data_IF_388755659520
#
_entry.id   IF_388755659520
#
_cell.length_a   1.000
_cell.length_b   1.000
_cell.length_c   1.000
_cell.angle_alpha   90.00
_cell.angle_beta   90.00
_cell.angle_gamma   90.00
#
_symmetry.space_group_name_H-M   'P 1'
#
loop_
_entity.id
_entity.type
_entity.pdbx_description
1 polymer ?
#
# COMPACT_ATOMS: atom_id res chain seq x y z
N UNK A 1 15.46 -22.85 -2.18
CA UNK A 1 14.76 -22.55 -4.05
C UNK A 1 14.69 -23.91 -4.50
N UNK A 2 15.84 -24.02 -4.66
CA UNK A 2 16.44 -25.48 -5.63
C UNK A 2 14.89 -26.46 -5.68
N UNK A 3 14.63 -26.76 -4.48
CA UNK A 3 14.12 -28.07 -4.31
C UNK A 3 12.59 -27.34 -4.67
N UNK A 4 11.81 -26.39 -4.31
CA UNK A 4 10.58 -25.87 -4.15
C UNK A 4 10.16 -25.54 -5.89
N UNK A 5 11.48 -25.23 -7.06
CA UNK A 5 11.52 -25.26 -7.96
C UNK A 5 11.23 -26.45 -9.03
N UNK A 6 12.19 -27.41 -8.05
CA UNK A 6 12.35 -28.77 -9.14
C UNK A 6 13.38 -28.61 -9.70
N UNK A 7 14.28 -27.60 -9.52
CA UNK A 7 15.73 -27.62 -9.75
C UNK A 7 17.24 -28.29 -9.32
N UNK A 8 17.83 -29.21 -10.01
CA UNK A 8 19.19 -29.34 -9.37
C UNK A 8 19.98 -27.59 -8.68
N UNK A 9 20.77 -28.38 -7.90
CA UNK A 9 21.43 -27.06 -7.16
C UNK A 9 22.39 -26.38 -8.29
N UNK A 10 22.94 -27.09 -9.01
CA UNK A 10 23.45 -26.69 -10.29
C UNK A 10 23.39 -25.72 -10.76
N UNK A 11 22.23 -26.09 -11.15
CA UNK A 11 21.54 -25.40 -12.16
C UNK A 11 21.03 -24.29 -11.81
N UNK A 12 20.18 -23.63 -11.05
CA UNK A 12 20.22 -22.47 -9.74
C UNK A 12 21.97 -21.75 -9.77
N UNK A 13 22.54 -22.04 -9.85
CA UNK A 13 23.87 -21.32 -9.60
C UNK A 13 24.17 -20.86 -10.74
N UNK A 14 24.23 -21.57 -11.74
CA UNK A 14 24.70 -21.28 -13.44
C UNK A 14 23.32 -19.92 -13.95
N UNK A 15 22.29 -20.57 -13.68
CA UNK A 15 21.54 -19.44 -13.48
C UNK A 15 21.50 -17.93 -13.02
N UNK A 16 21.92 -18.20 -11.82
CA UNK A 16 22.35 -16.94 -11.01
C UNK A 16 23.56 -16.21 -11.97
N UNK A 17 24.72 -17.50 -12.05
CA UNK A 17 25.95 -16.56 -12.85
C UNK A 17 25.43 -15.92 -14.33
N UNK A 18 24.37 -16.52 -15.29
CA UNK A 18 24.11 -15.64 -16.23
C UNK A 18 23.64 -14.37 -15.80
N UNK A 19 22.48 -14.39 -14.94
CA UNK A 19 21.76 -12.69 -14.78
C UNK A 19 22.94 -12.09 -13.85
N UNK A 20 24.18 -12.33 -13.20
CA UNK A 20 25.07 -11.54 -12.73
C UNK A 20 26.37 -11.31 -13.91
N UNK A 21 26.37 -11.92 -14.59
CA UNK A 21 27.12 -11.21 -15.86
C UNK A 21 27.36 -9.89 -16.20
N UNK A 22 28.27 -9.13 -16.79
CA UNK A 22 28.20 -7.91 -16.82
C UNK A 22 27.58 -7.69 -18.37
N UNK A 23 27.41 -8.88 -19.00
CA UNK A 23 26.30 -8.84 -20.28
C UNK A 23 25.07 -8.99 -19.99
N UNK A 24 23.98 -8.99 -18.84
CA UNK A 24 22.82 -9.26 -18.93
C UNK A 24 21.91 -8.46 -18.33
N UNK A 25 22.75 -7.19 -18.95
CA UNK A 25 22.30 -5.64 -18.94
C UNK A 25 21.84 -5.65 -17.72
N UNK A 26 21.71 -6.24 -15.55
CA UNK A 26 21.82 -5.71 -14.70
C UNK A 26 22.77 -4.48 -14.44
N UNK A 27 22.67 -3.69 -13.22
CA UNK A 27 23.72 -2.77 -12.68
C UNK A 27 24.18 -3.51 -11.97
N UNK A 28 25.57 -3.06 -11.66
CA UNK A 28 26.85 -3.61 -11.39
C UNK A 28 26.18 -3.45 -9.40
N UNK A 29 25.61 -1.96 -9.09
CA UNK A 29 25.14 -1.83 -7.85
C UNK A 29 23.77 -3.01 -7.39
N UNK A 30 23.01 -3.19 -8.17
CA UNK A 30 22.18 -4.41 -7.77
C UNK A 30 22.30 -5.90 -7.74
N UNK A 31 23.16 -6.10 -8.63
CA UNK A 31 24.22 -7.35 -8.70
C UNK A 31 24.98 -7.39 -7.09
N UNK A 32 25.63 -6.51 -6.36
CA UNK A 32 26.59 -6.54 -5.63
C UNK A 32 25.43 -6.22 -4.14
N UNK A 33 24.02 -5.65 -4.13
CA UNK A 33 23.54 -5.48 -3.27
C UNK A 33 22.44 -6.99 -3.11
N UNK A 34 22.38 -7.96 -3.93
CA UNK A 34 21.26 -8.77 -4.07
C UNK A 34 21.83 -10.20 -4.43
N UNK A 35 23.13 -10.39 -4.58
CA UNK A 35 23.69 -11.82 -4.79
C UNK A 35 24.90 -11.87 -3.94
N UNK A 36 25.11 -12.88 -3.02
CA UNK A 36 26.78 -13.19 -2.96
C UNK A 36 26.93 -14.63 -2.53
N UNK A 37 28.17 -14.69 -3.17
CA UNK A 37 28.78 -15.71 -3.24
C UNK A 37 29.57 -16.31 -1.84
N UNK A 38 28.82 -17.55 -1.52
CA UNK A 38 28.99 -18.17 -0.53
C UNK A 38 30.08 -19.67 -0.81
N UNK A 39 29.77 -20.68 0.44
CA UNK A 39 30.01 -22.08 0.62
C UNK A 39 29.33 -22.72 1.45
N UNK A 40 28.88 -23.82 1.51
CA UNK A 40 28.21 -24.60 2.26
C UNK A 40 29.26 -26.06 2.49
N UNK A 41 29.27 -26.52 3.71
CA UNK A 41 29.31 -28.40 3.63
C UNK A 41 28.67 -28.87 3.39
N UNK A 42 28.73 -30.01 2.47
CA UNK A 42 27.49 -30.70 2.06
C UNK A 42 27.64 -32.07 3.53
N UNK A 43 26.57 -33.06 3.32
CA UNK A 43 26.89 -34.47 4.44
C UNK A 43 28.27 -35.30 4.55
N UNK A 44 29.10 -35.07 3.46
CA UNK A 44 30.30 -36.11 3.55
C UNK A 44 31.56 -34.92 3.73
N UNK A 45 31.28 -33.44 4.35
CA UNK A 45 32.62 -32.10 4.65
C UNK A 45 32.86 -31.74 3.51
N UNK A 46 32.25 -31.63 2.42
CA UNK A 46 33.21 -30.95 1.46
C UNK A 46 32.44 -29.65 1.48
N UNK A 47 33.57 -28.95 1.08
CA UNK A 47 33.04 -26.94 0.85
C UNK A 47 32.01 -27.27 -1.07
N UNK A 48 31.34 -27.17 -0.90
CA UNK A 48 30.63 -26.63 -2.23
C UNK A 48 30.07 -25.14 -2.15
N UNK A 49 30.14 -24.66 -3.69
CA UNK A 49 29.25 -23.20 -3.52
C UNK A 49 28.19 -23.03 -3.55
N UNK A 50 27.71 -21.92 -2.85
CA UNK A 50 26.36 -21.35 -3.10
C UNK A 50 26.11 -19.73 -2.80
N UNK A 51 25.14 -19.21 -3.01
CA UNK A 51 24.83 -17.99 -3.49
C UNK A 51 23.61 -17.56 -2.76
N UNK A 52 23.87 -16.69 -1.51
CA UNK A 52 22.68 -16.23 -0.85
C UNK A 52 22.53 -14.99 -1.53
N UNK A 53 21.12 -14.91 -1.32
CA UNK A 53 20.14 -13.90 -2.11
C UNK A 53 19.11 -12.53 -1.75
N UNK A 54 19.12 -11.78 -1.67
CA UNK A 54 18.16 -10.96 -1.33
C UNK A 54 16.65 -11.38 -1.77
N UNK A 55 15.64 -10.95 -1.31
CA UNK A 55 14.12 -10.96 -2.21
C UNK A 55 14.30 -10.50 -2.85
N UNK A 56 14.86 -9.46 -3.63
CA UNK A 56 14.80 -9.20 -5.01
C UNK A 56 15.72 -9.74 -5.46
N UNK A 57 16.73 -10.06 -5.57
CA UNK A 57 17.54 -11.15 -6.71
C UNK A 57 16.36 -12.28 -6.64
N UNK A 58 16.18 -13.12 -5.39
CA UNK A 58 15.36 -14.03 -6.06
C UNK A 58 13.91 -13.79 -6.69
N UNK A 59 13.52 -12.12 -6.23
CA UNK A 59 12.52 -12.83 -7.41
C UNK A 59 13.07 -11.97 -8.80
N UNK A 60 13.90 -11.68 -9.14
CA UNK A 60 14.48 -11.22 -10.43
C UNK A 60 15.24 -12.66 -11.11
N UNK A 61 15.81 -13.74 -10.52
CA UNK A 61 15.77 -14.75 -10.69
C UNK A 61 14.83 -15.76 -10.98
N UNK A 62 13.87 -15.83 -10.41
CA UNK A 62 12.37 -16.26 -10.60
C UNK A 62 11.87 -15.57 -11.55
N UNK A 63 11.80 -14.57 -12.14
CA UNK A 63 10.96 -14.01 -13.30
C UNK A 63 11.95 -14.37 -14.23
N UNK A 64 12.84 -15.18 -14.82
CA UNK A 64 13.48 -15.53 -15.83
C UNK A 64 13.35 -16.88 -15.85
N UNK A 65 12.01 -17.83 -14.51
CA UNK A 65 12.11 -19.25 -15.21
C UNK A 65 10.98 -19.31 -15.56
N UNK A 66 10.63 -20.99 -15.99
CA UNK A 66 9.46 -21.01 -16.88
C UNK A 66 8.44 -22.06 -15.74
N UNK A 67 8.10 -23.68 -16.26
CA UNK A 67 7.45 -24.21 -15.66
C UNK A 67 5.68 -23.29 -14.34
N UNK A 68 5.18 -24.38 -13.84
CA UNK A 68 3.75 -23.98 -13.38
C UNK A 68 4.42 -23.29 -11.83
N UNK A 69 4.79 -23.60 -11.70
CA UNK A 69 5.57 -22.64 -10.13
C UNK A 69 5.95 -21.34 -10.24
N UNK A 70 6.97 -21.03 -11.33
CA UNK A 70 7.46 -20.24 -11.23
C UNK A 70 6.19 -18.95 -12.13
N UNK A 71 5.64 -19.35 -12.75
CA UNK A 71 3.67 -18.84 -13.68
C UNK A 71 3.51 -18.08 -12.38
N UNK A 72 3.15 -19.51 -11.69
CA UNK A 72 2.12 -18.62 -10.50
C UNK A 72 2.30 -18.06 -9.45
N UNK A 73 3.86 -17.74 -8.81
CA UNK A 73 5.00 -16.90 -8.83
C UNK A 73 4.71 -15.51 -9.14
N UNK A 74 4.85 -15.62 -10.57
CA UNK A 74 4.92 -14.40 -11.55
C UNK A 74 3.82 -13.49 -11.32
N UNK A 75 2.21 -14.76 -11.18
CA UNK A 75 0.70 -13.98 -11.27
C UNK A 75 0.83 -13.69 -10.05
N UNK A 76 0.99 -14.30 -8.67
CA UNK A 76 0.49 -13.33 -7.58
C UNK A 76 1.33 -12.37 -7.39
N UNK A 77 2.52 -12.33 -8.01
CA UNK A 77 3.34 -10.66 -7.80
C UNK A 77 2.66 -10.02 -8.58
N UNK A 78 2.48 -9.97 -9.95
CA UNK A 78 1.54 -9.10 -10.75
C UNK A 78 0.25 -8.81 -9.87
N UNK A 79 -0.62 -9.40 -9.27
CA UNK A 79 -1.38 -9.04 -8.78
C UNK A 79 -1.52 -8.33 -7.51
N UNK A 80 -0.44 -8.54 -6.86
CA UNK A 80 0.10 -7.82 -5.41
C UNK A 80 0.77 -6.57 -6.06
N UNK A 81 1.52 -6.54 -6.88
CA UNK A 81 1.77 -5.10 -7.73
C UNK A 81 0.60 -4.27 -8.02
N UNK A 82 -0.24 -4.52 -8.71
CA UNK A 82 -1.59 -3.90 -9.08
C UNK A 82 -2.31 -3.37 -8.10
N UNK A 83 -2.49 -4.77 -6.94
CA UNK A 83 -3.39 -4.16 -5.55
C UNK A 83 -2.45 -2.57 -5.03
N UNK A 84 -0.84 -2.71 -4.56
CA UNK A 84 -0.46 -1.97 -4.28
C UNK A 84 -0.51 -0.36 -5.04
N UNK A 85 -0.67 -0.31 -6.13
CA UNK A 85 -0.39 0.33 -7.73
C UNK A 85 -2.11 1.54 -7.25
N UNK A 86 -3.13 0.39 -7.00
CA UNK A 86 -4.28 1.00 -6.75
C UNK A 86 -4.40 1.68 -5.37
N UNK A 87 -3.88 1.16 -4.81
CA UNK A 87 -3.70 1.71 -3.22
C UNK A 87 -2.90 3.06 -3.15
N UNK A 88 -2.12 3.00 -3.71
CA UNK A 88 -1.09 4.45 -3.52
C UNK A 88 -1.97 5.43 -4.17
N UNK A 89 -2.77 5.18 -5.77
CA UNK A 89 -3.63 5.83 -6.40
C UNK A 89 -4.75 6.36 -5.76
N UNK A 90 -5.41 5.87 -5.01
CA UNK A 90 -6.19 6.23 -4.41
C UNK A 90 -6.02 6.87 -3.10
N UNK A 91 -4.77 6.73 -2.32
CA UNK A 91 -3.91 7.33 -1.63
C UNK A 91 -4.10 9.08 -1.64
N UNK A 92 -3.46 9.04 -2.90
CA UNK A 92 -3.05 9.84 -4.13
C UNK A 92 -4.40 10.92 -4.07
N UNK A 93 -5.74 10.14 -4.34
CA UNK A 93 -7.01 11.01 -4.49
C UNK A 93 -7.08 11.54 -3.31
N UNK A 94 -7.54 11.23 -2.21
CA UNK A 94 -8.00 11.45 -1.03
C UNK A 94 -7.28 12.51 -0.42
N UNK A 95 -5.72 12.47 -1.11
CA UNK A 95 -4.56 13.34 -0.66
C UNK A 95 -5.20 15.32 -1.70
N UNK A 96 -5.79 14.93 -2.58
CA UNK A 96 -6.33 15.76 -3.59
C UNK A 96 -7.56 16.48 -3.26
N UNK A 97 -8.66 15.56 -3.10
CA UNK A 97 -9.85 16.12 -2.15
C UNK A 97 -9.97 17.10 -1.02
N UNK A 98 -8.63 17.15 -0.10
CA UNK A 98 -8.76 17.23 0.89
C UNK A 98 -8.38 18.95 1.05
N UNK A 99 -7.59 19.77 0.11
CA UNK A 99 -7.58 21.17 -0.06
C UNK A 99 -9.27 21.55 -0.29
N UNK A 100 -9.96 20.85 -1.00
CA UNK A 100 -11.38 21.43 -1.66
C UNK A 100 -12.38 21.63 0.21
N UNK A 101 -12.06 20.41 0.65
CA UNK A 101 -12.55 20.50 2.09
C UNK A 101 -12.24 21.53 2.77
N UNK A 102 -11.07 22.26 2.96
CA UNK A 102 -10.47 23.04 3.42
C UNK A 102 -10.59 24.63 3.18
N UNK A 103 -10.59 24.81 1.74
CA UNK A 103 -11.62 25.74 1.10
C UNK A 103 -12.59 25.54 1.62
N UNK A 104 -13.77 25.12 1.51
CA UNK A 104 -14.85 24.75 1.38
C UNK A 104 -15.33 25.36 3.43
N UNK A 105 -14.74 25.45 4.11
CA UNK A 105 -14.70 25.06 5.51
C UNK A 105 -14.41 26.98 5.88
N UNK A 106 -13.04 27.07 4.86
CA UNK A 106 -12.69 28.75 5.09
C UNK A 106 -13.87 29.66 4.60
N UNK A 107 -14.06 29.62 3.43
CA UNK A 107 -15.39 30.24 2.94
C UNK A 107 -16.94 30.02 3.71
N UNK A 108 -17.19 29.00 4.49
CA UNK A 108 -18.33 28.98 5.45
C UNK A 108 -18.21 29.84 6.51
N UNK A 109 -16.68 30.05 7.13
CA UNK A 109 -16.77 30.65 8.59
C UNK A 109 -15.77 32.08 8.18
N UNK A 110 -16.34 32.73 8.37
CA UNK A 110 -15.86 34.10 8.40
C UNK A 110 -14.42 34.67 9.02
N UNK A 111 -14.31 33.58 10.76
CA UNK A 111 -13.34 33.64 11.25
C UNK A 111 -13.24 31.89 11.27
N UNK A 112 -12.59 31.20 10.49
CA UNK A 112 -12.18 30.57 10.22
C UNK A 112 -11.12 29.48 11.69
N UNK A 113 -11.44 28.48 12.62
CA UNK A 113 -10.47 28.57 13.78
C UNK A 113 -10.17 26.86 13.52
N UNK A 114 -8.99 26.41 14.38
CA UNK A 114 -8.33 24.96 13.84
C UNK A 114 -9.74 23.90 14.49
N UNK A 115 -10.41 24.21 15.03
CA UNK A 115 -11.33 22.66 15.67
C UNK A 115 -12.56 23.19 14.47
N UNK A 116 -12.83 24.20 13.40
CA UNK A 116 -13.36 23.58 12.42
C UNK A 116 -12.86 22.55 11.68
N UNK A 117 -12.04 22.41 11.15
CA UNK A 117 -11.18 21.60 10.70
C UNK A 117 -11.38 20.14 10.79
N UNK A 118 -10.83 20.08 12.68
CA UNK A 118 -10.83 19.33 13.38
C UNK A 118 -12.27 18.66 13.64
N UNK A 119 -13.70 19.11 13.65
CA UNK A 119 -14.51 18.61 13.73
C UNK A 119 -15.22 17.82 12.41
N UNK A 120 -14.88 18.42 11.66
CA UNK A 120 -15.38 17.82 9.93
C UNK A 120 -14.73 17.07 9.60
N UNK A 121 -13.50 16.93 10.11
CA UNK A 121 -12.37 15.41 9.38
C UNK A 121 -12.49 14.48 10.45
N UNK A 122 -12.85 14.80 11.81
CA UNK A 122 -13.11 13.61 12.76
C UNK A 122 -14.83 13.02 12.60
N UNK A 123 -15.98 13.98 12.28
CA UNK A 123 -17.34 13.42 11.68
C UNK A 123 -16.60 12.54 10.48
N UNK A 124 -16.32 12.30 9.74
CA UNK A 124 -16.05 11.89 8.02
C UNK A 124 -15.55 10.80 8.97
N UNK A 125 -13.90 11.05 9.72
CA UNK A 125 -13.53 9.51 10.30
C UNK A 125 -14.06 8.97 10.95
N UNK A 126 -15.28 8.75 11.74
CA UNK A 126 -16.07 8.46 12.42
C UNK A 126 -17.24 7.67 12.03
N UNK A 127 -17.40 8.09 10.82
CA UNK A 127 -18.78 7.33 9.81
C UNK A 127 -18.11 6.22 9.33
N UNK A 128 -16.61 6.38 8.82
CA UNK A 128 -15.92 5.71 7.69
C UNK A 128 -15.35 4.53 8.58
N UNK A 129 -14.25 4.70 9.70
CA UNK A 129 -13.54 4.11 10.54
C UNK A 129 -14.00 4.15 12.15
N UNK A 130 -15.76 4.55 12.54
CA UNK A 130 -15.85 4.39 14.19
C UNK A 130 -15.11 5.19 15.03
N UNK A 131 -14.08 5.73 14.49
CA UNK A 131 -13.68 6.98 15.56
C UNK A 131 -12.60 8.34 15.03
N UNK A 132 -12.12 9.13 15.96
CA UNK A 132 -10.81 9.72 15.71
C UNK A 132 -10.08 9.27 15.22
N UNK A 133 -9.47 10.30 14.13
CA UNK A 133 -7.77 10.40 13.78
C UNK A 133 -7.08 10.19 15.06
N UNK A 134 -7.19 11.17 16.28
CA UNK A 134 -6.56 11.08 17.23
C UNK A 134 -6.65 9.38 17.84
N UNK A 135 -7.63 9.20 17.89
CA UNK A 135 -8.17 7.50 18.90
C UNK A 135 -7.45 6.39 18.24
N UNK A 136 -7.54 6.56 16.58
CA UNK A 136 -7.05 5.76 15.69
C UNK A 136 -5.21 5.36 15.81
N UNK A 137 -4.67 6.56 15.57
CA UNK A 137 -3.14 6.77 16.85
C UNK A 137 -2.87 6.48 17.60
N UNK A 138 -3.55 6.59 18.54
CA UNK A 138 -3.26 6.20 19.79
C UNK A 138 -3.64 4.60 19.93
N UNK A 139 -4.48 3.76 18.75
CA UNK A 139 -4.84 2.51 19.12
C UNK A 139 -4.39 1.81 18.22
N UNK A 140 -3.32 2.45 17.45
CA UNK A 140 -2.07 1.83 16.41
C UNK A 140 -0.74 1.94 16.45
N UNK A 141 -0.86 2.79 17.71
CA UNK A 141 0.48 3.15 18.05
C UNK A 141 1.60 4.69 16.88
N UNK A 142 0.27 4.98 16.22
CA UNK A 142 0.87 6.06 15.05
C UNK A 142 1.86 7.04 15.79
N UNK A 143 2.37 8.10 15.15
CA UNK A 143 3.12 9.41 16.04
C UNK A 143 2.28 10.33 16.22
N UNK A 144 2.39 11.23 16.92
CA UNK A 144 1.06 12.05 17.07
C UNK A 144 1.74 13.39 15.70
N UNK A 145 0.67 13.97 15.04
CA UNK A 145 0.72 14.75 13.48
C UNK A 145 0.72 14.18 12.18
N UNK A 146 1.14 12.26 12.19
CA UNK A 146 1.04 11.85 11.03
C UNK A 146 -0.09 11.35 10.65
N UNK A 147 -0.68 11.39 9.40
CA UNK A 147 -1.50 10.99 8.25
C UNK A 147 -1.98 9.18 9.12
N UNK A 148 -3.38 9.39 9.12
CA UNK A 148 -4.20 8.23 9.06
C UNK A 148 -4.13 7.31 8.11
N UNK A 149 -4.17 8.17 7.24
CA UNK A 149 -4.36 7.57 5.83
C UNK A 149 -3.65 6.39 5.52
N UNK A 150 -2.72 6.41 5.38
CA UNK A 150 -1.84 4.73 5.21
C UNK A 150 -1.70 3.94 5.73
N UNK A 151 -2.56 3.66 7.12
CA UNK A 151 -3.17 2.24 7.60
C UNK A 151 -4.62 2.14 7.62
N UNK A 152 -4.99 2.65 6.79
CA UNK A 152 -6.59 2.53 6.49
C UNK A 152 -6.39 1.10 5.16
N UNK A 153 -7.61 0.88 4.83
CA UNK A 153 -7.59 -0.19 3.59
C UNK A 153 -8.18 0.53 2.63
N UNK A 154 -7.95 -0.11 1.30
CA UNK A 154 -8.52 0.48 -0.19
C UNK A 154 -10.13 1.33 0.09
N UNK A 155 -10.81 0.32 1.29
CA UNK A 155 -12.05 0.53 1.16
C UNK A 155 -12.17 1.91 2.02
N UNK A 156 -12.03 1.69 3.10
CA UNK A 156 -12.20 2.58 4.14
C UNK A 156 -11.41 4.01 3.01
N UNK A 157 -10.20 3.97 1.98
CA UNK A 157 -9.71 5.79 1.75
C UNK A 157 -10.85 5.43 0.34
N UNK A 158 -11.37 4.78 0.30
CA UNK A 158 -12.60 5.43 -1.12
C UNK A 158 -14.03 5.48 -0.67
N UNK A 159 -14.28 5.34 0.91
CA UNK A 159 -15.11 5.63 1.48
C UNK A 159 -15.07 7.54 2.06
N UNK A 160 -13.95 7.55 2.52
CA UNK A 160 -13.26 8.90 2.89
C UNK A 160 -13.49 9.85 1.57
N UNK A 161 -12.67 9.36 0.32
CA UNK A 161 -12.88 10.25 -0.48
C UNK A 161 -13.97 10.73 -0.92
N UNK A 162 -15.05 9.30 -1.23
CA UNK A 162 -16.27 10.07 -1.54
C UNK A 162 -17.31 11.18 -0.63
N UNK A 163 -16.95 10.37 0.76
CA UNK A 163 -17.41 11.34 1.61
C UNK A 163 -17.35 13.28 2.36
N UNK A 164 -16.01 13.52 1.53
CA UNK A 164 -15.04 14.50 1.87
C UNK A 164 -16.04 15.58 0.53
N UNK A 165 -16.28 14.35 -0.92
CA UNK A 165 -16.65 15.11 -1.99
C UNK A 165 -17.89 15.84 -1.78
N UNK A 166 -18.78 14.56 -0.88
CA UNK A 166 -20.01 15.38 -1.11
C UNK A 166 -20.06 16.21 0.30
N UNK A 167 -19.71 16.26 1.09
CA UNK A 167 -19.98 17.17 2.55
C UNK A 167 -19.46 18.49 2.00
N UNK A 168 -18.33 18.82 1.25
CA UNK A 168 -18.00 19.78 0.30
C UNK A 168 -19.70 20.43 -0.03
N UNK A 169 -20.18 19.46 -0.82
CA UNK A 169 -21.70 20.14 -1.36
C UNK A 169 -22.78 20.38 -0.09
N UNK A 170 -22.21 19.45 0.35
CA UNK A 170 -23.86 19.27 1.70
C UNK A 170 -23.71 20.75 2.65
N UNK A 171 -21.97 21.29 2.95
CA UNK A 171 -21.87 22.18 3.79
C UNK A 171 -22.62 23.37 3.06
N UNK A 172 -22.89 23.71 1.69
CA UNK A 172 -23.24 24.68 0.88
C UNK A 172 -25.37 24.74 1.38
N UNK A 173 -25.53 23.70 1.63
CA UNK A 173 -26.77 23.53 1.58
C UNK A 173 -27.56 23.44 3.09
N UNK A 174 -26.72 22.89 4.07
CA UNK A 174 -27.16 22.44 5.10
C UNK A 174 -25.73 22.39 6.55
N UNK A 175 -25.65 23.71 7.00
CA UNK A 175 -24.45 24.53 8.23
C UNK A 175 -24.55 23.65 9.23
N UNK A 176 -25.70 22.62 9.25
CA UNK A 176 -25.55 22.14 10.63
C UNK A 176 -24.74 20.53 10.50
N UNK A 177 -23.69 20.74 10.96
CA UNK A 177 -23.05 19.35 11.23
C UNK A 177 -23.34 17.97 11.68
N UNK A 178 -24.55 17.91 12.42
CA UNK A 178 -25.50 16.91 13.02
C UNK A 178 -26.35 16.30 11.77
N UNK A 179 -26.66 17.43 10.97
CA UNK A 179 -27.90 16.91 9.96
C UNK A 179 -27.03 16.35 8.94
N UNK A 180 -25.74 17.14 8.46
CA UNK A 180 -25.08 16.60 7.67
C UNK A 180 -24.32 15.07 7.76
N UNK A 181 -24.16 15.03 8.75
CA UNK A 181 -23.53 13.41 9.59
C UNK A 181 -24.41 12.52 9.25
N UNK A 182 -25.98 12.87 9.66
CA UNK A 182 -26.91 11.74 9.33
C UNK A 182 -26.95 11.13 8.10
N UNK A 183 -27.16 12.06 7.02
CA UNK A 183 -27.28 12.34 5.28
C UNK A 183 -25.85 11.65 4.85
N UNK A 184 -24.69 11.63 5.21
CA UNK A 184 -23.43 11.21 4.68
C UNK A 184 -23.43 9.88 5.51
N UNK A 185 -23.91 9.19 6.59
CA UNK A 185 -24.06 7.96 7.13
C UNK A 185 -24.90 7.02 6.16
N UNK A 186 -26.18 8.04 5.73
CA UNK A 186 -27.28 7.01 4.95
C UNK A 186 -27.23 6.96 3.68
N UNK A 187 -26.23 7.42 3.30
CA UNK A 187 -25.72 7.45 1.82
C UNK A 187 -24.27 6.52 1.95
N UNK A 188 -23.36 5.94 3.06
CA UNK A 188 -22.55 4.90 2.84
C UNK A 188 -23.39 3.65 2.98
N UNK A 189 -24.27 3.72 3.79
CA UNK A 189 -25.46 2.49 4.12
C UNK A 189 -25.86 2.05 2.59
N UNK A 190 -26.39 3.28 2.21
CA UNK A 190 -26.66 2.85 0.52
C UNK A 190 -25.97 2.25 -0.27
N UNK A 191 -24.73 3.17 -0.13
CA UNK A 191 -23.56 2.12 -1.43
C UNK A 191 -22.80 0.51 -0.59
N UNK A 192 -23.34 0.79 0.81
CA UNK A 192 -22.69 -1.07 1.02
C UNK A 192 -23.60 -1.95 0.67
N UNK A 193 -25.32 -1.31 0.23
CA UNK A 193 -26.01 -2.46 0.09
C UNK A 193 -26.57 -2.46 -1.61
N UNK A 194 -25.50 -1.66 -1.89
CA UNK A 194 -25.37 -1.55 -3.63
C UNK A 194 -24.21 -2.45 -4.21
N UNK A 195 -23.56 -2.41 -3.50
CA UNK A 195 -21.94 -3.23 -3.75
C UNK A 195 -22.06 -5.10 -3.55
#
# INVERSE_FOLDING_TARGET
MAKFFEKQHFHVLRDIAKITDTKSGLSEEFIKNNFTTDTYKDSTGRKLPCCQMTRDGFTMLVMGYSGAKAMHFKELYIKRFNEMERFIKTLMLTRKEFPLLTEQIRFIHKNTKHYHYRNECDMINRIVIGMTAKKFRELNNIPKGESIRPYLTEEQLNSLEKLQIIDVGLMVVEPDLKKRKLILESYLINMECAA
#
